data_IF_267456154905
#
_entry.id   IF_267456154905
#
_cell.length_a   1.000
_cell.length_b   1.000
_cell.length_c   1.000
_cell.angle_alpha   90.00
_cell.angle_beta   90.00
_cell.angle_gamma   90.00
#
_symmetry.space_group_name_H-M   'P 1'
#
loop_
_entity.id
_entity.type
_entity.pdbx_description
1 polymer ?
#
# COMPACT_ATOMS: atom_id res chain seq x y z
N UNK A 1 -5.84 17.23 -22.47
CA UNK A 1 -4.51 17.02 -22.15
C UNK A 1 -4.16 15.64 -21.54
N UNK A 2 -3.15 14.50 -22.35
CA UNK A 2 -3.09 13.22 -21.85
C UNK A 2 -1.87 13.67 -21.09
N UNK A 3 -2.39 12.97 -20.11
CA UNK A 3 -1.62 13.28 -18.57
C UNK A 3 -0.47 11.90 -18.69
N UNK A 4 1.05 12.60 -19.10
CA UNK A 4 1.96 11.61 -18.81
C UNK A 4 1.93 11.20 -17.51
N UNK A 5 2.18 9.36 -17.53
CA UNK A 5 2.35 8.60 -16.35
C UNK A 5 3.50 9.07 -15.52
N UNK A 6 4.21 8.73 -14.52
CA UNK A 6 5.40 8.97 -13.70
C UNK A 6 6.04 7.62 -14.50
N UNK A 7 5.88 6.42 -14.93
CA UNK A 7 6.60 5.83 -15.74
C UNK A 7 7.39 5.92 -16.98
N UNK A 8 6.42 7.07 -17.17
CA UNK A 8 6.66 7.42 -18.62
C UNK A 8 7.59 8.64 -18.86
N UNK A 9 7.96 9.53 -17.58
CA UNK A 9 8.24 10.67 -17.45
C UNK A 9 9.86 9.80 -16.98
N UNK A 10 10.20 8.91 -16.21
CA UNK A 10 11.04 8.19 -15.61
C UNK A 10 11.59 7.41 -16.55
N UNK A 11 11.16 6.62 -17.65
CA UNK A 11 11.45 6.12 -19.08
C UNK A 11 12.70 7.36 -19.50
N UNK A 12 11.79 8.69 -19.94
CA UNK A 12 12.12 9.38 -21.06
C UNK A 12 13.13 10.03 -20.09
N UNK A 13 13.79 10.25 -18.87
CA UNK A 13 14.87 10.93 -17.77
C UNK A 13 15.49 9.64 -18.36
N UNK A 14 15.31 8.68 -17.74
CA UNK A 14 16.51 7.64 -18.06
C UNK A 14 17.22 7.04 -19.24
N UNK A 15 16.16 7.48 -20.25
CA UNK A 15 16.69 7.33 -22.12
C UNK A 15 17.83 8.61 -22.25
N UNK A 16 17.13 9.71 -21.82
CA UNK A 16 17.76 10.94 -21.85
C UNK A 16 19.24 11.20 -20.79
N UNK A 17 19.22 10.51 -19.83
CA UNK A 17 20.72 10.22 -18.73
C UNK A 17 21.77 9.00 -19.49
N UNK A 18 21.27 8.25 -19.93
CA UNK A 18 22.04 7.09 -21.03
C UNK A 18 22.27 8.31 -22.53
N UNK A 19 21.67 8.30 -23.19
CA UNK A 19 22.01 9.47 -23.94
C UNK A 19 23.25 11.01 -24.25
N UNK A 20 23.30 11.67 -22.78
CA UNK A 20 23.88 12.87 -22.54
C UNK A 20 24.84 12.23 -21.59
N UNK A 21 24.62 11.46 -20.71
CA UNK A 21 25.31 11.31 -19.39
C UNK A 21 26.60 10.97 -19.86
N UNK A 22 27.37 10.40 -19.87
CA UNK A 22 28.99 9.75 -20.86
C UNK A 22 29.04 11.45 -20.73
N UNK A 23 28.80 12.16 -22.22
CA UNK A 23 28.99 13.66 -22.14
C UNK A 23 29.12 14.55 -21.50
N UNK A 24 28.04 14.38 -20.61
CA UNK A 24 27.95 15.19 -19.55
C UNK A 24 28.99 15.29 -18.20
N UNK A 25 29.22 13.66 -17.99
CA UNK A 25 30.03 13.23 -17.15
C UNK A 25 31.54 13.64 -17.64
N UNK A 26 31.95 13.70 -18.70
CA UNK A 26 33.30 14.03 -18.95
C UNK A 26 33.54 15.76 -19.22
N UNK A 27 32.38 16.12 -19.54
CA UNK A 27 32.17 17.72 -19.39
C UNK A 27 32.42 17.98 -18.01
N UNK A 28 31.72 17.71 -17.07
CA UNK A 28 32.24 17.69 -15.63
C UNK A 28 32.77 17.26 -14.83
N UNK A 29 34.11 16.98 -15.11
CA UNK A 29 35.00 15.47 -14.60
C UNK A 29 34.67 14.81 -13.47
N UNK A 30 33.28 14.67 -12.84
CA UNK A 30 32.61 13.32 -12.50
C UNK A 30 33.00 11.94 -12.83
N UNK A 31 33.60 11.78 -11.71
CA UNK A 31 33.89 10.16 -11.95
C UNK A 31 32.26 9.29 -11.98
N UNK A 32 32.12 8.36 -12.81
CA UNK A 32 31.38 7.69 -12.95
C UNK A 32 30.94 6.82 -11.80
N UNK A 33 29.46 6.74 -11.05
CA UNK A 33 29.47 5.97 -10.21
C UNK A 33 29.42 4.68 -10.82
N UNK A 34 30.65 3.62 -9.90
CA UNK A 34 31.43 2.41 -9.95
C UNK A 34 30.85 1.36 -9.66
N UNK A 35 29.36 1.48 -9.24
CA UNK A 35 29.09 0.51 -8.74
C UNK A 35 27.39 0.12 -9.32
N UNK A 36 27.11 -1.17 -9.24
CA UNK A 36 25.97 -1.55 -10.24
C UNK A 36 25.15 -0.81 -10.61
N UNK A 37 24.38 -0.79 -11.68
CA UNK A 37 22.93 -0.30 -12.08
C UNK A 37 21.68 -0.77 -11.98
N UNK A 38 20.86 -0.78 -10.83
CA UNK A 38 19.86 -1.23 -10.34
C UNK A 38 18.80 -0.68 -10.60
N UNK A 39 17.74 -1.29 -11.09
CA UNK A 39 16.19 -0.68 -11.45
C UNK A 39 15.11 -1.24 -10.69
N UNK A 40 14.09 -0.74 -9.80
CA UNK A 40 12.98 -1.32 -9.43
C UNK A 40 12.07 -0.55 -9.68
N UNK A 41 11.08 -1.36 -10.50
CA UNK A 41 9.81 -1.20 -11.18
C UNK A 41 8.56 -1.98 -9.79
N UNK A 42 7.73 -1.21 -9.84
CA UNK A 42 6.49 -1.34 -8.81
C UNK A 42 5.49 -0.30 -8.52
N UNK A 43 4.83 -0.50 -7.45
CA UNK A 43 3.31 0.10 -6.93
C UNK A 43 4.46 1.42 -6.28
N UNK A 44 3.71 2.16 -5.01
CA UNK A 44 3.48 2.83 -4.28
C UNK A 44 4.89 2.60 -3.47
N UNK A 45 5.55 1.14 -3.01
CA UNK A 45 6.38 0.54 -2.34
C UNK A 45 7.75 0.39 -2.99
N UNK A 46 8.03 0.58 -4.34
CA UNK A 46 9.02 0.68 -5.01
C UNK A 46 10.49 1.49 -4.84
N UNK A 47 9.77 2.73 -4.57
CA UNK A 47 10.35 4.22 -4.23
C UNK A 47 10.97 3.49 -2.44
N UNK A 48 10.76 2.98 -1.61
CA UNK A 48 11.40 2.85 -0.26
C UNK A 48 12.15 1.26 -0.45
N UNK A 49 11.86 0.44 -1.52
CA UNK A 49 12.64 -0.62 -1.86
C UNK A 49 13.94 0.09 -2.51
N UNK A 50 14.08 0.75 -3.81
CA UNK A 50 15.21 1.65 -3.97
C UNK A 50 16.10 1.80 -3.59
N UNK A 51 15.21 2.99 -2.11
CA UNK A 51 16.04 3.46 -1.62
C UNK A 51 16.80 2.69 -0.69
N UNK A 52 16.08 2.10 -0.35
CA UNK A 52 17.38 0.81 0.84
C UNK A 52 18.15 0.29 0.14
N UNK A 53 18.11 -0.22 -1.02
CA UNK A 53 19.02 -0.46 -1.95
C UNK A 53 20.07 0.49 -2.26
N UNK A 54 19.90 1.48 -2.43
CA UNK A 54 20.97 3.08 -2.52
C UNK A 54 21.50 2.71 -1.18
N UNK A 55 20.85 2.97 -0.43
CA UNK A 55 21.56 2.62 1.16
C UNK A 55 22.74 1.36 1.97
N UNK A 56 21.77 0.30 0.87
CA UNK A 56 22.62 -1.35 1.54
C UNK A 56 23.95 -0.72 0.39
N UNK A 57 23.78 -0.24 -0.88
CA UNK A 57 25.05 0.42 -2.01
C UNK A 57 25.52 1.64 -2.31
N UNK A 58 25.58 2.30 -1.51
CA UNK A 58 25.98 3.81 -1.44
C UNK A 58 26.83 4.22 -3.54
N UNK A 59 27.61 3.28 -3.84
CA UNK A 59 27.78 3.16 -5.56
C UNK A 59 27.18 2.69 -6.11
N UNK A 60 26.36 2.30 -5.71
CA UNK A 60 25.55 1.59 -7.17
C UNK A 60 24.48 2.68 -7.17
N UNK A 61 24.42 3.08 -8.86
CA UNK A 61 23.05 3.47 -9.17
C UNK A 61 21.84 3.12 -9.58
N UNK A 62 20.80 3.81 -8.46
CA UNK A 62 19.22 2.70 -8.51
C UNK A 62 18.42 3.73 -8.62
N UNK A 63 17.77 3.32 -9.78
CA UNK A 63 16.45 3.95 -10.53
C UNK A 63 14.85 3.18 -9.99
N UNK A 64 14.43 4.29 -9.66
CA UNK A 64 12.37 3.84 -9.33
C UNK A 64 11.98 3.94 -10.78
N UNK A 65 10.80 3.07 -10.86
CA UNK A 65 9.98 3.24 -12.14
C UNK A 65 8.61 2.89 -11.41
N UNK A 66 8.02 3.47 -11.22
CA UNK A 66 6.40 3.61 -10.73
C UNK A 66 5.19 3.00 -11.39
N UNK A 67 4.83 1.49 -11.45
CA UNK A 67 3.94 1.04 -12.09
C UNK A 67 2.40 1.18 -11.34
N UNK A 68 1.90 2.44 -11.33
CA UNK A 68 0.61 2.53 -10.68
C UNK A 68 -0.42 3.23 -10.87
N UNK A 69 -0.37 3.24 -12.40
CA UNK A 69 -1.15 3.93 -14.01
C UNK A 69 -1.15 4.06 -15.06
N UNK A 70 -2.20 3.83 -15.79
CA UNK A 70 -1.42 3.54 -17.19
C UNK A 70 -0.88 4.26 -18.18
N UNK A 71 0.42 3.50 -18.61
CA UNK A 71 1.74 4.31 -18.90
C UNK A 71 0.98 4.23 -20.64
N UNK A 72 2.10 5.85 -21.44
CA UNK A 72 1.54 5.46 -22.81
C UNK A 72 2.68 4.50 -23.64
N UNK A 73 4.42 4.25 -22.35
CA UNK A 73 4.66 3.56 -23.24
C UNK A 73 4.51 2.17 -22.71
N UNK A 74 5.05 1.25 -24.09
CA UNK A 74 4.63 -0.79 -23.77
C UNK A 74 5.35 -0.71 -23.34
N UNK A 75 5.40 -2.34 -23.28
CA UNK A 75 6.75 -3.22 -22.89
C UNK A 75 8.16 -3.27 -23.86
N UNK A 76 7.61 -2.75 -24.66
CA UNK A 76 8.65 -2.67 -25.69
C UNK A 76 9.54 -1.90 -25.27
N UNK A 77 9.08 -0.40 -25.08
CA UNK A 77 10.02 0.40 -24.63
C UNK A 77 10.90 0.49 -23.19
N UNK A 78 9.60 -0.07 -21.84
CA UNK A 78 10.09 -0.56 -20.77
C UNK A 78 10.92 -1.47 -20.67
N UNK A 79 11.10 -2.79 -21.62
CA UNK A 79 12.49 -3.38 -21.65
C UNK A 79 13.46 -2.95 -22.02
N UNK A 80 13.20 -2.56 -23.06
CA UNK A 80 14.38 -1.52 -24.01
C UNK A 80 15.38 -0.88 -23.09
N UNK A 81 14.56 -0.25 -22.20
CA UNK A 81 15.37 0.71 -21.60
C UNK A 81 16.28 0.29 -19.93
N UNK A 82 15.04 -1.09 -19.80
CA UNK A 82 15.39 -1.57 -18.12
C UNK A 82 16.69 -2.28 -18.73
N UNK A 83 17.18 -3.07 -19.92
CA UNK A 83 18.24 -4.06 -20.32
C UNK A 83 19.22 -2.79 -19.97
N UNK A 84 19.71 -1.85 -19.73
CA UNK A 84 20.74 -1.61 -19.80
C UNK A 84 21.24 -1.33 -18.07
N UNK A 85 20.57 -1.84 -16.97
CA UNK A 85 20.91 -2.29 -15.32
C UNK A 85 21.37 -3.48 -15.65
N UNK A 86 22.00 -4.14 -14.50
CA UNK A 86 22.91 -5.10 -14.02
C UNK A 86 21.57 -5.71 -13.47
N UNK A 87 20.88 -5.79 -12.00
CA UNK A 87 19.78 -6.17 -12.23
C UNK A 87 18.25 -5.01 -12.39
N UNK A 88 17.58 -5.88 -12.27
CA UNK A 88 16.01 -5.52 -12.43
C UNK A 88 14.87 -6.25 -11.53
N UNK A 89 14.53 -5.44 -10.76
CA UNK A 89 13.74 -6.07 -9.25
C UNK A 89 12.29 -5.44 -9.75
N UNK A 90 11.40 -6.14 -9.90
CA UNK A 90 10.03 -5.81 -10.07
C UNK A 90 8.50 -6.16 -9.53
N UNK A 91 7.21 -5.57 -9.16
CA UNK A 91 6.76 -6.36 -8.51
C UNK A 91 5.48 -7.08 -9.78
N UNK A 92 5.07 -7.44 -9.37
CA UNK A 92 3.47 -7.78 -10.01
C UNK A 92 2.96 -6.11 -10.59
N UNK A 93 2.78 -6.36 -11.76
CA UNK A 93 1.74 -4.99 -12.62
C UNK A 93 1.00 -6.04 -13.85
N UNK A 94 -0.43 -5.64 -13.84
CA UNK A 94 -1.32 -5.87 -14.97
C UNK A 94 -0.76 -5.19 -15.91
N UNK A 95 -1.35 -6.26 -17.25
CA UNK A 95 -0.79 -5.92 -18.55
C UNK A 95 -1.96 -4.07 -19.00
N UNK A 96 -2.71 -3.82 -18.50
CA UNK A 96 -3.50 -2.25 -18.29
C UNK A 96 -2.49 -1.23 -17.89
N UNK A 97 -1.64 -1.69 -17.16
CA UNK A 97 -0.60 -0.51 -16.68
C UNK A 97 0.37 -0.33 -17.69
N UNK A 98 0.46 -1.21 -18.34
CA UNK A 98 1.58 -0.58 -19.39
C UNK A 98 0.90 -2.06 -20.44
N UNK A 99 1.49 -1.05 -21.50
CA UNK A 99 0.82 -1.89 -22.77
C UNK A 99 1.42 -2.83 -23.64
N UNK A 100 0.32 -3.68 -23.96
CA UNK A 100 1.32 -4.74 -24.50
C UNK A 100 1.85 -5.98 -23.45
N UNK A 101 2.05 -6.24 -22.15
CA UNK A 101 2.67 -7.06 -21.59
C UNK A 101 2.63 -6.09 -19.80
N UNK A 102 2.35 -7.48 -19.05
CA UNK A 102 2.69 -7.78 -17.90
C UNK A 102 3.61 -7.91 -17.03
N UNK A 103 4.04 -7.81 -15.66
CA UNK A 103 5.19 -8.22 -15.10
C UNK A 103 6.06 -9.64 -15.81
N UNK A 104 5.14 -10.65 -15.97
CA UNK A 104 5.90 -11.91 -16.38
C UNK A 104 6.26 -11.74 -17.56
N UNK A 105 5.47 -11.05 -18.85
CA UNK A 105 6.10 -10.85 -19.81
C UNK A 105 7.35 -9.60 -20.11
N UNK A 106 7.74 -8.97 -19.06
CA UNK A 106 8.62 -8.19 -18.69
C UNK A 106 10.14 -9.05 -18.31
N UNK A 107 9.57 -10.31 -17.48
CA UNK A 107 10.58 -11.69 -16.90
C UNK A 107 10.82 -12.36 -18.26
N UNK A 108 9.82 -12.21 -19.29
CA UNK A 108 10.44 -12.84 -20.41
C UNK A 108 11.79 -12.60 -21.20
N UNK A 109 11.51 -11.26 -21.59
CA UNK A 109 12.60 -10.18 -22.18
C UNK A 109 13.61 -10.01 -21.08
N UNK A 110 13.48 -10.45 -19.90
CA UNK A 110 14.92 -9.80 -19.29
C UNK A 110 15.36 -10.41 -18.37
N UNK A 111 16.24 -11.59 -18.64
CA UNK A 111 17.22 -12.52 -18.34
C UNK A 111 17.43 -11.92 -16.37
N UNK A 112 17.65 -10.70 -16.41
CA UNK A 112 18.43 -10.30 -15.36
C UNK A 112 17.28 -9.42 -14.39
N UNK A 113 16.05 -9.52 -14.66
CA UNK A 113 14.78 -9.41 -14.01
C UNK A 113 14.23 -10.26 -13.01
N UNK A 114 14.07 -9.61 -11.92
CA UNK A 114 13.70 -10.95 -10.52
C UNK A 114 12.34 -10.29 -9.76
N UNK A 115 11.38 -10.82 -9.71
CA UNK A 115 10.32 -10.97 -9.15
C UNK A 115 10.51 -10.59 -7.51
N UNK A 116 9.16 -9.51 -7.05
CA UNK A 116 9.26 -9.21 -5.16
C UNK A 116 8.01 -9.08 -4.92
N UNK A 117 7.88 -9.56 -3.67
CA UNK A 117 6.19 -9.30 -3.34
C UNK A 117 6.28 -7.70 -3.50
N UNK A 118 4.70 -7.24 -3.53
CA UNK A 118 4.17 -6.29 -2.88
C UNK A 118 3.58 -7.14 -1.19
N UNK A 119 4.36 -5.95 -0.57
CA UNK A 119 3.63 -6.22 1.37
C UNK A 119 2.37 -5.61 1.38
N UNK A 120 1.66 -6.73 1.61
CA UNK A 120 0.24 -6.48 2.46
C UNK A 120 0.24 -6.98 3.49
N UNK A 121 -0.76 -6.76 4.59
CA UNK A 121 -0.89 -7.25 6.77
C UNK A 121 -2.05 -6.33 6.38
N UNK A 122 -3.18 -7.26 6.53
CA UNK A 122 -4.78 -7.35 6.82
C UNK A 122 -4.72 -6.75 8.40
N UNK A 123 -3.90 -7.42 9.29
CA UNK A 123 -4.45 -7.77 10.59
C UNK A 123 -4.67 -6.69 11.73
N UNK A 124 -3.80 -5.38 11.38
CA UNK A 124 -4.04 -4.16 12.10
C UNK A 124 -5.08 -2.99 11.86
N UNK A 125 -5.44 -3.28 10.18
CA UNK A 125 -6.60 -2.30 9.93
C UNK A 125 -8.05 -3.54 8.91
N UNK A 126 -8.27 -4.19 10.01
CA UNK A 126 -9.12 -5.39 9.27
C UNK A 126 -10.39 -4.59 8.73
N UNK A 127 -10.82 -3.40 9.19
CA UNK A 127 -12.17 -2.54 8.63
C UNK A 127 -11.93 -1.72 7.58
N UNK A 128 -10.25 -2.05 6.78
CA UNK A 128 -10.12 -1.72 5.37
C UNK A 128 -10.45 -2.00 4.62
N UNK A 129 -11.46 -1.83 3.94
CA UNK A 129 -11.38 -2.06 2.33
C UNK A 129 -11.67 -1.73 1.01
N UNK A 130 -11.39 -2.37 0.01
CA UNK A 130 -11.59 -2.05 -1.22
C UNK A 130 -12.83 -1.99 -2.00
N UNK A 131 -13.55 -0.76 -2.23
CA UNK A 131 -14.98 -1.17 -2.85
C UNK A 131 -14.61 -1.06 -4.29
N UNK A 132 -14.44 -1.92 -5.32
CA UNK A 132 -14.42 -2.21 -6.34
C UNK A 132 -15.36 -2.76 -7.66
N UNK A 133 -15.66 -1.46 -8.40
CA UNK A 133 -16.62 -0.99 -9.28
C UNK A 133 -16.53 -2.27 -10.16
N UNK A 134 -17.20 -3.52 -10.27
CA UNK A 134 -17.38 -4.36 -10.79
C UNK A 134 -17.43 -4.36 -12.68
N UNK A 135 -18.45 -3.64 -12.57
CA UNK A 135 -18.89 -3.08 -14.36
C UNK A 135 -18.00 -2.17 -14.72
N UNK A 136 -16.68 -1.80 -13.83
CA UNK A 136 -16.31 -0.91 -14.46
C UNK A 136 -14.46 -1.47 -14.28
N UNK A 137 -14.46 -2.68 -15.00
CA UNK A 137 -13.21 -3.46 -14.50
C UNK A 137 -12.29 -3.14 -12.95
N UNK A 138 -13.41 -3.58 -12.07
CA UNK A 138 -12.89 -3.41 -10.63
C UNK A 138 -12.00 -2.25 -10.12
N UNK A 139 -12.70 -0.95 -11.15
CA UNK A 139 -11.84 0.62 -10.65
C UNK A 139 -12.52 0.81 -9.11
N UNK A 140 -11.82 1.24 -8.58
CA UNK A 140 -11.75 1.31 -6.83
C UNK A 140 -12.73 2.85 -6.76
N UNK A 141 -13.51 2.42 -5.73
CA UNK A 141 -14.49 4.00 -5.94
C UNK A 141 -13.66 4.67 -4.88
N UNK A 142 -13.28 5.63 -5.13
CA UNK A 142 -12.66 6.83 -3.87
C UNK A 142 -13.37 7.34 -3.63
N UNK A 143 -13.23 7.07 -2.17
CA UNK A 143 -13.65 7.47 -0.90
C UNK A 143 -12.72 8.96 -0.16
N UNK A 144 -13.03 9.49 1.06
CA UNK A 144 -12.09 10.63 1.69
C UNK A 144 -10.65 10.28 1.98
N UNK A 145 -10.67 8.68 1.94
CA UNK A 145 -8.86 8.34 1.87
C UNK A 145 -8.56 7.39 0.80
N UNK A 146 -8.90 7.95 -0.42
CA UNK A 146 -8.93 7.76 -1.69
C UNK A 146 -9.39 6.46 -1.62
N UNK A 147 -8.74 5.62 -1.98
CA UNK A 147 -9.31 3.95 -2.08
C UNK A 147 -9.76 3.02 -0.77
N UNK A 148 -9.98 3.57 0.33
CA UNK A 148 -9.84 3.13 1.74
C UNK A 148 -11.16 3.62 1.97
N UNK A 149 -11.89 2.37 2.19
CA UNK A 149 -13.13 2.47 2.73
C UNK A 149 -13.16 1.30 3.92
N UNK A 150 -14.18 2.26 5.27
CA UNK A 150 -14.53 1.03 6.33
C UNK A 150 -15.46 0.10 6.40
N UNK A 151 -15.34 -0.89 6.03
CA UNK A 151 -16.26 -1.94 6.27
C UNK A 151 -17.55 -1.65 7.11
N UNK A 152 -17.15 -1.44 8.47
CA UNK A 152 -18.59 -0.98 9.04
C UNK A 152 -19.24 0.32 8.58
N UNK A 153 -18.66 1.12 8.05
CA UNK A 153 -19.35 2.15 8.08
C UNK A 153 -20.02 2.01 6.53
N UNK A 154 -19.98 1.20 5.58
CA UNK A 154 -20.59 0.85 4.33
C UNK A 154 -21.81 -0.27 4.94
N UNK A 155 -21.19 -1.11 5.97
CA UNK A 155 -22.60 -1.82 5.99
C UNK A 155 -23.56 -1.30 7.19
N UNK A 156 -23.26 -0.14 7.76
CA UNK A 156 -23.99 0.85 8.41
C UNK A 156 -24.88 1.49 7.41
N UNK A 157 -24.35 2.19 6.06
CA UNK A 157 -25.32 2.76 5.27
C UNK A 157 -26.08 1.86 4.70
N UNK A 158 -25.49 0.64 4.21
CA UNK A 158 -26.25 -0.06 3.66
C UNK A 158 -27.90 -0.62 4.40
N UNK A 159 -27.69 -0.87 5.55
CA UNK A 159 -28.93 -0.88 6.23
C UNK A 159 -29.44 0.10 6.90
N UNK A 160 -29.27 1.53 6.38
CA UNK A 160 -30.03 2.33 6.80
C UNK A 160 -29.67 3.58 7.82
N UNK A 161 -28.90 2.87 9.21
CA UNK A 161 -28.35 3.70 9.72
C UNK A 161 -27.82 4.74 9.69
N UNK A 162 -28.12 6.20 10.99
CA UNK A 162 -26.96 7.45 10.24
C UNK A 162 -25.73 7.35 10.98
N UNK A 163 -24.84 8.55 10.14
CA UNK A 163 -23.64 8.57 10.70
C UNK A 163 -23.09 8.72 12.10
N UNK A 164 -24.10 8.84 12.85
CA UNK A 164 -24.14 8.71 14.47
C UNK A 164 -24.40 7.16 14.95
N UNK A 165 -25.05 6.53 13.71
CA UNK A 165 -25.30 5.26 14.74
C UNK A 165 -24.28 4.68 14.50
N UNK A 166 -23.69 4.56 13.17
CA UNK A 166 -22.40 4.61 12.45
C UNK A 166 -21.37 4.50 13.37
N UNK A 167 -21.00 5.79 13.81
CA UNK A 167 -19.92 6.03 14.58
C UNK A 167 -20.15 4.56 15.89
N UNK A 168 -21.34 4.53 16.75
CA UNK A 168 -21.57 3.62 17.99
C UNK A 168 -20.83 1.92 17.04
N UNK A 169 -20.81 1.94 15.73
CA UNK A 169 -20.30 0.65 15.86
C UNK A 169 -19.28 0.16 16.08
N UNK A 170 -18.13 1.22 16.21
CA UNK A 170 -16.57 1.20 16.58
C UNK A 170 -16.50 0.95 18.03
N UNK A 171 -16.80 0.08 18.22
CA UNK A 171 -16.26 -0.57 20.19
C UNK A 171 -16.31 -2.23 19.84
N UNK A 172 -15.66 -2.46 20.74
CA UNK A 172 -15.04 -3.53 21.00
C UNK A 172 -16.17 -4.88 20.89
N UNK A 173 -17.58 -4.62 21.56
CA UNK A 173 -18.27 -5.62 21.43
C UNK A 173 -18.47 -5.70 19.73
N UNK A 174 -19.07 -4.73 18.82
CA UNK A 174 -18.90 -4.96 17.56
C UNK A 174 -17.84 -5.53 16.81
N UNK A 175 -16.38 -5.32 17.53
CA UNK A 175 -15.06 -5.83 16.73
C UNK A 175 -14.72 -7.00 16.82
N UNK A 176 -15.64 -7.81 18.16
CA UNK A 176 -15.80 -9.60 18.30
C UNK A 176 -16.32 -9.63 17.63
N UNK A 177 -18.14 -9.43 17.47
CA UNK A 177 -18.94 -9.85 16.73
C UNK A 177 -18.92 -10.21 15.10
N UNK A 178 -17.89 -9.29 14.94
CA UNK A 178 -17.22 -9.34 13.43
C UNK A 178 -15.83 -9.58 12.70
N UNK A 179 -15.61 -10.89 13.64
CA UNK A 179 -14.25 -11.21 14.16
C UNK A 179 -12.60 -10.80 14.16
N UNK A 180 -12.77 -9.04 14.05
CA UNK A 180 -11.40 -8.47 14.07
C UNK A 180 -10.36 -8.50 15.16
N UNK A 181 -10.20 -9.20 15.93
CA UNK A 181 -9.26 -10.03 16.77
C UNK A 181 -8.97 -10.75 16.09
N UNK A 182 -9.46 -12.01 15.49
CA UNK A 182 -9.03 -13.02 14.96
C UNK A 182 -8.25 -12.85 13.40
N UNK A 183 -8.16 -11.94 13.30
CA UNK A 183 -7.33 -11.63 11.96
C UNK A 183 -5.95 -12.04 11.76
N UNK A 184 -4.99 -12.23 12.46
CA UNK A 184 -3.57 -12.16 12.79
C UNK A 184 -3.25 -13.39 12.10
N UNK A 185 -3.37 -14.27 12.58
CA UNK A 185 -3.02 -15.97 11.88
C UNK A 185 -3.14 -16.19 10.65
N UNK A 186 -4.48 -15.36 10.07
CA UNK A 186 -4.67 -15.86 8.58
C UNK A 186 -3.55 -14.60 7.57
N UNK A 187 -3.87 -12.93 7.99
CA UNK A 187 -2.96 -12.07 7.38
C UNK A 187 -1.52 -13.08 7.58
N UNK A 188 -1.06 -13.04 8.71
CA UNK A 188 0.61 -13.61 8.75
C UNK A 188 0.78 -14.96 8.04
N UNK A 189 0.29 -15.72 7.53
CA UNK A 189 -0.12 -16.68 7.12
C UNK A 189 0.04 -16.17 5.55
N UNK A 190 -0.89 -15.49 5.29
CA UNK A 190 -1.06 -15.11 3.88
C UNK A 190 -0.02 -14.15 3.06
N UNK A 191 0.71 -13.21 4.58
CA UNK A 191 1.69 -12.52 4.09
C UNK A 191 3.19 -13.30 3.95
N UNK A 192 3.41 -14.26 4.23
CA UNK A 192 4.38 -15.63 4.52
C UNK A 192 4.37 -15.91 3.33
N UNK A 193 3.11 -16.78 3.00
CA UNK A 193 2.41 -18.31 1.70
C UNK A 193 3.39 -16.81 0.08
N UNK A 194 2.72 -15.68 0.47
CA UNK A 194 2.60 -14.43 -0.67
C UNK A 194 4.84 -14.23 -1.15
N UNK A 195 4.71 -14.14 -0.23
CA UNK A 195 6.43 -14.01 0.02
C UNK A 195 7.17 -15.38 -0.16
N UNK A 196 6.80 -16.61 0.01
CA UNK A 196 7.45 -17.81 -0.55
C UNK A 196 7.17 -17.98 -2.40
N UNK A 197 6.12 -17.19 -2.56
CA UNK A 197 5.77 -16.98 -4.31
C UNK A 197 6.70 -16.86 -4.83
N UNK A 198 7.74 -15.51 -3.91
CA UNK A 198 8.60 -14.95 -4.88
C UNK A 198 10.00 -15.11 -3.82
N UNK A 199 10.38 -16.82 -3.39
CA UNK A 199 11.33 -17.33 -2.89
C UNK A 199 12.16 -16.72 -1.79
N UNK A 200 11.31 -15.87 -1.11
CA UNK A 200 11.56 -14.98 -0.07
C UNK A 200 11.12 -16.01 0.98
N UNK A 201 11.77 -16.21 2.39
CA UNK A 201 11.59 -16.52 3.39
C UNK A 201 11.52 -15.39 4.48
N UNK A 202 9.99 -14.38 4.57
CA UNK A 202 10.35 -13.41 5.67
C UNK A 202 9.83 -13.83 7.17
N UNK A 203 9.80 -15.17 7.56
CA UNK A 203 9.57 -15.76 8.90
C UNK A 203 9.91 -14.77 9.52
N UNK A 204 11.24 -14.37 10.32
CA UNK A 204 12.08 -13.84 11.20
C UNK A 204 11.75 -12.31 10.97
N UNK A 205 11.49 -11.85 9.71
CA UNK A 205 11.22 -10.19 9.26
C UNK A 205 10.41 -10.49 10.08
N UNK A 206 8.84 -10.22 9.52
CA UNK A 206 7.79 -10.54 10.54
C UNK A 206 7.52 -10.63 11.70
N UNK A 207 8.07 -11.32 12.74
CA UNK A 207 8.87 -11.97 14.27
C UNK A 207 9.23 -10.68 14.29
N UNK A 208 10.31 -9.93 14.36
CA UNK A 208 10.84 -8.47 14.46
C UNK A 208 9.88 -7.35 13.70
N UNK A 209 9.21 -7.40 13.25
CA UNK A 209 8.26 -6.28 13.02
C UNK A 209 7.32 -6.36 13.71
N UNK A 210 6.77 -7.31 13.94
CA UNK A 210 5.63 -7.52 14.91
C UNK A 210 6.25 -6.58 16.74
N UNK A 211 7.42 -7.47 16.83
CA UNK A 211 8.10 -6.58 18.23
C UNK A 211 8.21 -5.23 18.19
N UNK A 212 8.12 -4.52 16.85
CA UNK A 212 8.71 -3.36 17.03
C UNK A 212 7.02 -2.88 17.09
N UNK A 213 6.36 -3.35 17.01
CA UNK A 213 4.56 -2.76 16.50
C UNK A 213 4.13 -2.51 15.69
N UNK A 214 3.32 -1.74 15.22
CA UNK A 214 2.15 -1.36 14.08
C UNK A 214 3.50 -0.99 12.97
N UNK A 215 3.44 -1.77 11.80
CA UNK A 215 4.58 -2.07 10.82
C UNK A 215 3.39 -1.18 9.35
N UNK A 216 2.30 -1.04 9.87
CA UNK A 216 1.95 -0.78 8.52
C UNK A 216 1.00 0.53 8.37
N UNK A 217 1.31 1.31 7.30
CA UNK A 217 0.20 2.67 7.50
C UNK A 217 -1.02 2.46 6.92
N UNK A 218 -1.55 1.63 6.05
CA UNK A 218 -2.82 0.81 5.40
C UNK A 218 -2.42 -0.58 5.30
N UNK A 219 -3.46 -1.59 5.01
CA UNK A 219 -3.22 -2.94 4.55
C UNK A 219 -2.14 -2.97 3.55
N UNK A 220 -1.98 -2.17 2.99
CA UNK A 220 -0.35 -2.61 1.74
C UNK A 220 0.39 -1.16 1.69
N UNK A 221 0.66 0.16 2.77
CA UNK A 221 1.47 0.96 3.07
C UNK A 221 2.24 0.97 3.89
N UNK A 222 3.19 -0.33 3.91
CA UNK A 222 4.28 -0.42 4.92
C UNK A 222 5.26 0.45 5.73
N UNK A 223 5.91 0.73 6.80
CA UNK A 223 7.00 1.35 6.80
C UNK A 223 7.81 1.11 6.43
N UNK A 224 8.90 2.12 6.33
CA UNK A 224 10.22 1.82 5.48
C UNK A 224 11.17 0.87 6.17
N UNK A 225 11.58 0.45 7.42
CA UNK A 225 11.91 -0.39 7.69
C UNK A 225 11.74 -2.13 7.22
N UNK A 226 10.65 -1.63 6.79
CA UNK A 226 9.73 -3.40 5.84
C UNK A 226 10.11 -3.37 4.84
N UNK A 227 10.38 -2.19 3.88
CA UNK A 227 10.75 -2.05 2.69
C UNK A 227 12.39 -2.53 2.95
N UNK A 228 13.15 -1.93 3.99
CA UNK A 228 14.57 -2.22 4.12
C UNK A 228 15.14 -3.69 4.02
N UNK A 229 14.46 -4.41 4.87
CA UNK A 229 14.30 -5.61 4.60
C UNK A 229 14.08 -6.29 3.59
N UNK A 230 13.02 -6.08 2.87
CA UNK A 230 13.15 -6.58 1.86
C UNK A 230 14.17 -6.43 0.55
N UNK A 231 14.83 -5.56 0.66
CA UNK A 231 15.41 -4.89 -0.21
C UNK A 231 17.18 -6.10 0.48
N UNK A 232 17.12 -5.85 1.53
CA UNK A 232 17.95 -6.64 2.21
C UNK A 232 18.17 -8.22 1.60
N UNK A 233 17.07 -8.68 1.86
CA UNK A 233 16.75 -10.32 0.98
C UNK A 233 16.91 -10.10 -0.38
N UNK A 234 16.05 -9.35 -1.30
CA UNK A 234 17.04 -9.22 -2.75
C UNK A 234 18.24 -9.00 -2.97
N UNK A 235 18.77 -8.31 -2.31
CA UNK A 235 20.16 -8.34 -2.02
C UNK A 235 21.43 -9.80 -1.98
N UNK A 236 20.38 -10.42 -0.96
CA UNK A 236 21.46 -11.21 -0.01
C UNK A 236 21.04 -12.58 -1.51
N UNK A 237 19.65 -12.45 -2.41
CA UNK A 237 19.25 -13.32 -3.16
C UNK A 237 20.38 -13.39 -4.71
N UNK A 238 20.39 -12.06 -4.40
CA UNK A 238 21.58 -11.93 -5.64
C UNK A 238 22.66 -12.09 -5.37
N UNK A 239 23.51 -12.13 -4.33
CA UNK A 239 24.53 -12.30 -3.89
C UNK A 239 25.18 -10.65 -4.41
N UNK A 240 24.58 -10.02 -3.78
CA UNK A 240 24.93 -8.88 -3.41
C UNK A 240 25.20 -8.03 -2.12
N UNK A 241 26.68 -7.31 -2.05
CA UNK A 241 27.02 -6.95 -0.94
C UNK A 241 25.94 -6.19 0.01
N UNK A 242 25.57 -6.51 1.27
CA UNK A 242 24.64 -5.82 2.10
C UNK A 242 25.89 -5.43 2.88
N UNK A 243 25.93 -3.55 2.93
CA UNK A 243 26.17 -2.94 4.43
C UNK A 243 25.72 -2.87 5.07
N UNK A 244 25.57 -3.25 6.47
CA UNK A 244 25.14 -3.32 7.58
C UNK A 244 24.69 -1.76 8.11
N UNK A 245 24.18 -0.80 7.41
CA UNK A 245 24.17 0.35 7.99
C UNK A 245 22.57 0.16 8.60
N UNK A 246 22.54 0.74 9.60
CA UNK A 246 21.26 1.16 10.34
C UNK A 246 20.27 2.18 9.40
N UNK A 247 19.17 1.57 8.90
CA UNK A 247 18.21 1.79 7.79
C UNK A 247 17.58 3.32 9.07
N UNK A 248 16.66 3.40 9.76
CA UNK A 248 16.61 4.26 10.67
C UNK A 248 17.17 5.78 10.80
N UNK A 249 18.49 5.71 10.86
CA UNK A 249 19.13 6.83 10.35
C UNK A 249 18.91 7.64 9.29
N UNK A 250 18.48 6.91 8.44
CA UNK A 250 18.43 7.42 6.93
C UNK A 250 16.94 7.55 6.42
N UNK A 251 16.57 7.03 7.25
CA UNK A 251 14.84 6.89 6.54
C UNK A 251 14.17 7.99 5.74
N UNK A 252 13.89 7.16 4.67
CA UNK A 252 12.97 8.35 3.99
C UNK A 252 11.65 7.71 4.04
N UNK A 253 10.36 8.53 4.60
CA UNK A 253 9.20 7.87 4.53
C UNK A 253 7.98 8.44 3.47
N UNK A 254 8.25 8.16 2.30
CA UNK A 254 7.40 8.33 1.52
C UNK A 254 6.31 8.15 1.13
N UNK A 255 5.79 6.70 2.01
CA UNK A 255 4.49 6.22 2.20
C UNK A 255 3.95 6.81 3.48
N UNK A 256 4.54 7.60 4.48
CA UNK A 256 4.07 8.18 5.36
C UNK A 256 3.59 9.79 4.67
N UNK A 257 3.66 9.76 3.25
CA UNK A 257 3.04 11.02 2.86
C UNK A 257 1.07 10.63 1.83
N UNK A 258 1.44 9.09 2.18
CA UNK A 258 0.10 9.02 1.72
C UNK A 258 -0.95 9.17 2.47
N UNK A 259 -2.24 8.14 2.61
CA UNK A 259 -3.16 7.85 3.52
C UNK A 259 -2.91 6.59 4.51
N UNK A 260 -3.47 7.33 5.88
CA UNK A 260 -2.75 6.32 6.86
C UNK A 260 -4.38 5.94 7.40
N UNK A 261 -4.90 4.47 7.40
CA UNK A 261 -5.76 4.12 8.19
C UNK A 261 -5.21 3.62 9.58
N UNK A 262 -5.97 3.93 10.98
CA UNK A 262 -5.76 4.03 12.21
C UNK A 262 -5.42 2.74 12.13
N UNK A 263 -5.05 2.01 13.38
CA UNK A 263 -5.36 1.03 14.11
C UNK A 263 -6.71 1.44 15.62
N UNK A 264 -7.40 0.47 15.17
CA UNK A 264 -8.52 1.39 16.68
C UNK A 264 -7.66 0.52 17.82
N UNK A 265 -8.45 1.40 18.96
CA UNK A 265 -7.63 1.62 19.78
C UNK A 265 -7.84 -0.01 20.34
N UNK A 266 -9.31 -0.70 20.25
CA UNK A 266 -9.36 -2.10 21.23
C UNK A 266 -9.20 -2.99 20.22
N UNK A 267 -8.37 -2.90 18.90
CA UNK A 267 -7.75 -3.57 17.97
C UNK A 267 -6.10 -3.84 18.92
N UNK A 268 -6.09 -2.27 18.89
CA UNK A 268 -4.55 -2.37 19.16
C UNK A 268 -3.91 -2.86 20.88
N UNK A 269 -5.37 -2.73 21.45
CA UNK A 269 -5.02 -3.07 22.85
C UNK A 269 -5.34 -4.59 22.68
N UNK A 270 -5.66 -5.34 21.68
CA UNK A 270 -5.42 -7.00 21.74
C UNK A 270 -4.03 -7.18 21.46
N UNK A 271 -3.58 -6.74 20.56
CA UNK A 271 -1.86 -6.95 19.81
C UNK A 271 -0.83 -6.10 20.63
N UNK A 272 -1.45 -5.37 21.95
CA UNK A 272 -0.33 -4.57 22.84
C UNK A 272 0.37 -3.21 21.68
N UNK A 273 -0.10 -2.58 20.73
CA UNK A 273 0.34 -1.51 20.20
C UNK A 273 -0.48 -0.54 20.22
N UNK A 274 0.03 0.56 19.73
CA UNK A 274 -0.71 2.02 20.29
C UNK A 274 -1.58 2.13 18.70
N UNK A 275 -2.83 2.06 19.16
CA UNK A 275 -4.19 2.66 18.29
C UNK A 275 -4.43 3.77 18.23
N UNK A 276 -5.28 4.62 17.56
CA UNK A 276 -5.86 5.63 17.46
C UNK A 276 -7.02 5.74 16.55
N UNK A 277 -7.64 6.92 16.43
CA UNK A 277 -9.14 7.18 15.54
C UNK A 277 -8.67 8.29 14.29
N UNK A 278 -7.96 9.09 14.49
CA UNK A 278 -7.21 9.37 13.63
C UNK A 278 -6.69 9.23 11.97
N UNK A 279 -7.85 9.65 11.46
CA UNK A 279 -7.27 9.34 9.72
C UNK A 279 -6.53 10.52 8.77
N UNK A 280 -5.29 10.14 8.23
CA UNK A 280 -4.73 10.60 7.24
C UNK A 280 -4.81 10.96 5.86
N UNK A 281 -5.01 12.03 5.36
CA UNK A 281 -5.39 12.56 4.03
C UNK A 281 -3.78 12.34 3.47
N UNK A 282 -3.85 11.67 2.26
CA UNK A 282 -2.56 12.07 1.18
C UNK A 282 -2.12 13.37 0.98
N UNK A 283 -1.18 13.34 0.40
CA UNK A 283 -0.32 14.76 0.86
C UNK A 283 0.63 14.94 0.08
N UNK A 284 0.24 14.51 -1.31
CA UNK A 284 1.42 14.21 -2.59
C UNK A 284 1.51 15.71 -3.47
N UNK A 285 1.08 16.54 -3.00
CA UNK A 285 0.44 17.75 -3.94
C UNK A 285 1.95 19.25 -3.04
N UNK A 286 2.32 19.96 -4.10
CA UNK A 286 2.86 20.73 -3.28
C UNK A 286 1.64 22.12 -2.74
N UNK A 287 1.78 21.80 -1.54
CA UNK A 287 1.03 22.38 -0.55
C UNK A 287 1.00 23.55 0.46
N UNK A 288 0.73 24.61 0.75
CA UNK A 288 0.72 25.33 2.27
C UNK A 288 0.61 24.77 2.96
N UNK A 289 0.02 23.64 2.93
CA UNK A 289 -0.45 22.92 4.40
C UNK A 289 -0.02 22.10 4.44
N UNK A 290 0.32 21.29 5.74
CA UNK A 290 0.86 20.13 5.92
C UNK A 290 0.31 18.94 5.86
N UNK A 291 -0.96 18.99 5.34
CA UNK A 291 -1.86 17.52 5.39
C UNK A 291 -3.20 17.73 6.12
N UNK A 292 -4.32 17.13 5.56
CA UNK A 292 -5.37 17.10 6.33
C UNK A 292 -5.47 15.75 7.19
N UNK A 293 -6.43 15.61 8.42
CA UNK A 293 -6.46 14.71 9.11
C UNK A 293 -8.16 14.78 9.55
N UNK A 294 -8.64 13.54 9.79
CA UNK A 294 -10.13 13.19 9.65
C UNK A 294 -10.27 12.61 11.35
N UNK A 295 -11.06 13.07 11.99
CA UNK A 295 -11.68 11.95 13.39
C UNK A 295 -12.82 11.17 12.55
N UNK A 296 -12.93 10.18 13.48
CA UNK A 296 -13.90 8.71 12.88
C UNK A 296 -15.12 9.37 12.68
N UNK A 297 -15.84 10.72 13.28
CA UNK A 297 -17.00 10.75 12.95
C UNK A 297 -17.03 11.66 11.61
N UNK A 298 -15.79 12.62 11.81
CA UNK A 298 -15.95 13.58 10.14
C UNK A 298 -15.21 12.82 8.87
N UNK A 299 -14.61 11.15 9.13
CA UNK A 299 -14.42 10.03 8.17
C UNK A 299 -15.93 9.64 7.82
N UNK A 300 -16.85 9.22 8.84
CA UNK A 300 -17.78 8.30 8.49
C UNK A 300 -19.13 9.60 7.74
N UNK A 301 -18.49 10.57 8.03
CA UNK A 301 -19.37 11.44 7.09
C UNK A 301 -19.48 11.42 5.82
N UNK A 302 -17.86 11.91 5.75
CA UNK A 302 -17.36 11.95 3.95
C UNK A 302 -17.42 10.74 3.59
N UNK A 303 -17.63 9.32 4.26
CA UNK A 303 -17.95 8.28 3.72
C UNK A 303 -19.13 8.34 3.17
N UNK A 304 -20.07 8.57 3.97
CA UNK A 304 -21.56 8.53 3.78
C UNK A 304 -21.99 9.44 2.21
N UNK A 305 -21.25 10.83 2.45
CA UNK A 305 -21.24 11.66 1.33
C UNK A 305 -21.16 11.01 -0.24
N UNK A 306 -20.21 10.00 0.22
CA UNK A 306 -19.91 9.06 -1.12
C UNK A 306 -20.30 8.20 -1.37
N UNK A 307 -21.26 7.72 -0.58
CA UNK A 307 -21.83 6.60 -0.57
C UNK A 307 -23.52 7.00 -1.34
N UNK A 308 -23.45 7.95 -1.01
CA UNK A 308 -24.93 8.93 -1.16
C UNK A 308 -25.22 9.03 -2.77
N UNK A 309 -23.77 9.32 -3.11
CA UNK A 309 -23.80 9.27 -5.14
C UNK A 309 -23.35 8.18 -5.90
N UNK A 310 -23.07 6.97 -5.20
CA UNK A 310 -22.39 5.99 -5.51
C UNK A 310 -23.67 5.06 -6.09
N UNK A 311 -23.55 4.53 -6.51
CA UNK A 311 -24.53 3.41 -7.36
C UNK A 311 -24.54 1.74 -6.37
N UNK A 312 -25.01 1.07 -5.98
CA UNK A 312 -25.06 -0.12 -5.34
C UNK A 312 -24.13 -0.87 -5.35
N UNK A 313 -23.88 -1.28 -6.72
CA UNK A 313 -22.94 -2.26 -7.30
C UNK A 313 -21.54 -1.60 -6.75
N UNK A 314 -21.22 -0.30 -6.41
CA UNK A 314 -20.14 0.69 -6.43
C UNK A 314 -19.65 0.40 -4.87
N UNK A 315 -20.86 -0.01 -4.08
CA UNK A 315 -20.91 -0.01 -2.39
C UNK A 315 -20.85 -1.84 -1.89
N UNK A 316 -20.53 -2.71 -3.00
CA UNK A 316 -20.51 -4.01 -2.90
C UNK A 316 -19.35 -4.58 -2.27
N UNK A 317 -19.30 -5.58 -1.57
CA UNK A 317 -17.79 -6.30 -0.78
C UNK A 317 -18.33 -7.09 -0.74
N UNK A 318 -17.72 -8.60 -0.90
CA UNK A 318 -17.71 -9.98 -0.17
C UNK A 318 -18.18 -9.84 1.18
N UNK A 319 -16.90 -9.50 1.96
CA UNK A 319 -17.41 -9.21 3.71
C UNK A 319 -18.85 -8.69 4.26
N UNK A 320 -19.44 -7.67 3.29
CA UNK A 320 -19.96 -7.15 4.32
C UNK A 320 -21.61 -7.74 3.15
N UNK A 321 -21.53 -7.98 2.08
CA UNK A 321 -22.53 -9.22 1.58
C UNK A 321 -22.73 -10.11 2.31
N UNK A 322 -21.34 -10.67 3.14
CA UNK A 322 -21.79 -12.07 4.02
C UNK A 322 -22.67 -11.33 4.83
N UNK A 323 -22.09 -9.99 5.88
CA UNK A 323 -22.60 -10.10 6.85
C UNK A 323 -24.30 -9.66 6.57
N UNK A 324 -24.76 -8.77 5.29
CA UNK A 324 -26.02 -8.40 5.52
C UNK A 324 -26.89 -9.84 4.63
N UNK A 325 -26.62 -10.94 4.30
CA UNK A 325 -26.89 -11.93 4.00
C UNK A 325 -27.33 -13.15 5.40
N UNK A 326 -26.40 -12.74 6.64
CA UNK A 326 -26.55 -13.43 8.00
C UNK A 326 -28.12 -12.21 8.41
N UNK A 327 -28.77 -12.71 8.99
CA UNK A 327 -30.09 -12.28 9.41
C UNK A 327 -29.57 -11.98 10.72
N UNK A 328 -29.07 -13.03 11.53
CA UNK A 328 -29.04 -12.90 12.67
C UNK A 328 -27.85 -11.49 13.39
N UNK A 329 -26.91 -11.87 12.48
CA UNK A 329 -25.40 -10.94 12.60
C UNK A 329 -26.24 -9.33 12.24
N UNK A 330 -26.73 -9.15 11.40
CA UNK A 330 -27.81 -8.24 10.75
C UNK A 330 -28.04 -7.28 12.17
N UNK A 331 -29.30 -8.12 12.20
CA UNK A 331 -30.07 -7.32 13.54
C UNK A 331 -29.16 -7.34 14.85
N UNK A 332 -27.97 -8.35 15.17
CA UNK A 332 -27.59 -7.59 16.20
C UNK A 332 -26.55 -6.71 16.47
N UNK A 333 -25.78 -6.41 14.72
CA UNK A 333 -25.11 -4.85 14.62
C UNK A 333 -26.46 -4.05 14.83
N UNK A 334 -27.15 -4.18 14.38
CA UNK A 334 -28.17 -2.89 14.67
C UNK A 334 -28.61 -2.26 16.02
N UNK A 335 -28.59 -3.55 16.92
CA UNK A 335 -29.17 -3.14 17.86
C UNK A 335 -27.91 -2.81 18.80
N UNK A 336 -26.44 -3.58 18.68
CA UNK A 336 -25.46 -3.06 19.29
C UNK A 336 -24.92 -1.63 18.96
N UNK A 337 -25.34 -0.93 17.24
CA UNK A 337 -25.41 0.25 17.30
C UNK A 337 -26.09 1.55 18.31
N UNK A 338 -27.26 1.10 18.39
CA UNK A 338 -28.64 1.81 19.67
C UNK A 338 -28.02 1.53 20.81
N UNK A 339 -27.62 0.62 21.24
CA UNK A 339 -27.36 0.18 23.02
C UNK A 339 -26.00 1.15 22.48
N UNK A 340 -24.78 1.47 22.29
CA UNK A 340 -23.82 1.90 22.24
C UNK A 340 -23.91 3.35 21.78
N UNK A 341 -25.30 3.47 21.30
CA UNK A 341 -25.76 5.15 21.05
C UNK A 341 -26.03 5.72 22.08
N UNK A 342 -26.92 4.94 22.80
CA UNK A 342 -27.88 5.08 23.81
C UNK A 342 -26.45 5.46 25.31
N UNK A 343 -25.85 4.61 25.77
CA UNK A 343 -24.59 4.32 26.89
C UNK A 343 -23.85 6.08 26.24
N UNK A 344 -24.02 6.47 24.73
CA UNK A 344 -23.11 7.27 24.49
C UNK A 344 -21.54 6.52 24.24
N UNK A 345 -21.33 5.33 24.67
CA UNK A 345 -19.92 4.45 23.78
C UNK A 345 -19.90 5.07 22.64
N UNK A 346 -19.31 5.97 22.17
CA UNK A 346 -19.31 6.30 20.91
C UNK A 346 -17.66 7.11 20.80
N UNK A 347 -16.72 6.77 19.70
CA UNK A 347 -15.61 7.36 20.02
C UNK A 347 -15.58 8.42 19.10
N UNK A 348 -14.12 9.46 19.88
CA UNK A 348 -14.19 11.12 19.20
C UNK A 348 -12.98 10.69 18.57
N UNK A 349 -12.17 10.33 19.09
CA UNK A 349 -10.52 11.42 18.89
C UNK A 349 -9.86 9.52 19.25
#
# INVERSE_FOLDING_TARGET
MILISQIDKQILRARTAALLGPRLAKWRGVAEEAGPRIAVVGNCQSFGVAYAMKLLDPTARVDHYSAVAKALADIDLLAGTLAGYDYVFTQDFPAHIVKGGDSQELLRRLSNATLFPTVSFAAFQPDLVYLLDADNGGKALSGPLRPYHSALAVFAYRVGLSAKQANALFNRNVFEAVGYFDVWNSAAQEFLDNARRYGLDLSQELMSWARRGVFMYSIVHPKPYVLADIARQLFAKKGLAVRNENFDDYAIDDLARAEIFPVYPEIAENFGVRGGYLFKQGNFHISNGVGNFLTLPEYIDACYAVYKRARPAQIAHPRIDGWLSDESLTRRLVALAQENLSQAATPTL
#
